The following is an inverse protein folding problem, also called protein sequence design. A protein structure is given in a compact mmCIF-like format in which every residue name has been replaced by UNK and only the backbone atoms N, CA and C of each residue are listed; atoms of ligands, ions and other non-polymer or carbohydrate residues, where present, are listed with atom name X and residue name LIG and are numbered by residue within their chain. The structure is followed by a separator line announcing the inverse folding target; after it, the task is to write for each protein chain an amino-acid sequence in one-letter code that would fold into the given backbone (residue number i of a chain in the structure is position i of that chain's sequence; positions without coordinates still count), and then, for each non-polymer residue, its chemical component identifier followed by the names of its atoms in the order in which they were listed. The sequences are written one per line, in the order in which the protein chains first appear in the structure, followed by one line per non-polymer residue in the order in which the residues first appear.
data_IF_254164051565
#
_entry.id   IF_254164051565
#
_cell.length_a   1.000
_cell.length_b   1.000
_cell.length_c   1.000
_cell.angle_alpha   90.00
_cell.angle_beta   90.00
_cell.angle_gamma   90.00
#
_symmetry.space_group_name_H-M   'P 1'
#
loop_
_entity.id
_entity.type
_entity.pdbx_description
1 polymer ?
#
# COMPACT_ATOMS: atom_id res chain seq x y z
N UNK A 1 8.46 -23.20 4.78
CA UNK A 1 7.58 -22.40 5.65
C UNK A 1 6.31 -23.38 6.70
N UNK A 2 6.71 -22.87 7.81
CA UNK A 2 5.57 -23.25 8.89
C UNK A 2 4.01 -22.95 8.59
N UNK A 3 3.48 -23.71 8.10
CA UNK A 3 1.77 -23.89 7.69
C UNK A 3 1.16 -23.75 9.45
N UNK A 4 0.06 -23.08 10.04
CA UNK A 4 -0.18 -22.81 10.75
C UNK A 4 -1.51 -23.39 10.92
N UNK A 5 -2.38 -22.92 9.77
CA UNK A 5 -3.98 -23.39 9.62
C UNK A 5 -3.94 -24.02 8.12
N UNK A 6 -4.94 -24.10 7.31
CA UNK A 6 -5.66 -24.45 6.03
C UNK A 6 -6.89 -23.77 6.10
N UNK A 7 -7.51 -22.85 5.56
CA UNK A 7 -8.62 -22.32 5.09
C UNK A 7 -9.17 -22.26 3.46
N UNK A 8 -9.73 -22.80 3.17
CA UNK A 8 -10.26 -22.10 2.11
C UNK A 8 -9.41 -22.81 0.82
N UNK A 9 -9.34 -24.20 1.35
CA UNK A 9 -8.04 -25.02 0.20
C UNK A 9 -6.74 -23.86 0.70
N UNK A 10 -6.20 -22.97 1.56
CA UNK A 10 -4.86 -21.91 1.14
C UNK A 10 -4.52 -22.04 2.17
N UNK A 11 -2.80 -22.66 2.65
CA UNK A 11 -2.07 -22.86 3.40
C UNK A 11 -1.36 -21.42 3.86
N UNK A 12 -1.99 -20.83 5.33
CA UNK A 12 -1.80 -20.06 6.30
C UNK A 12 -0.41 -19.99 6.91
N UNK A 13 0.73 -19.56 6.37
CA UNK A 13 1.96 -19.72 7.32
C UNK A 13 1.93 -18.58 8.30
N UNK A 14 3.04 -18.70 8.85
CA UNK A 14 3.46 -17.77 10.61
C UNK A 14 3.73 -16.86 9.72
N UNK A 15 4.85 -16.61 8.54
CA UNK A 15 5.20 -15.42 8.00
C UNK A 15 4.49 -14.73 7.39
N UNK A 16 3.89 -15.39 6.70
CA UNK A 16 1.87 -14.27 6.32
C UNK A 16 1.15 -13.55 7.60
N UNK A 17 1.16 -14.13 8.20
CA UNK A 17 0.55 -13.75 9.60
C UNK A 17 1.18 -12.50 10.23
N UNK A 18 2.82 -12.98 10.28
CA UNK A 18 3.52 -11.77 10.85
C UNK A 18 3.27 -10.22 10.07
N UNK A 19 3.24 -10.76 8.37
CA UNK A 19 3.15 -9.66 7.72
C UNK A 19 2.10 -8.95 8.14
N UNK A 20 1.45 -9.74 7.70
CA UNK A 20 -0.31 -9.11 8.09
C UNK A 20 -0.51 -8.33 9.48
N UNK A 21 -0.39 -8.80 10.30
CA UNK A 21 -0.03 -8.04 11.75
C UNK A 21 0.85 -6.59 11.50
N UNK A 22 2.17 -7.34 11.13
CA UNK A 22 3.07 -5.84 11.21
C UNK A 22 2.40 -4.64 9.80
N UNK A 23 1.59 -5.07 9.06
CA UNK A 23 1.10 -4.17 8.22
C UNK A 23 -0.23 -3.69 8.86
N UNK A 24 -0.65 -4.13 9.48
CA UNK A 24 -1.99 -3.47 10.53
C UNK A 24 -1.83 -2.81 10.84
N UNK A 25 -0.80 -2.81 11.86
CA UNK A 25 -0.04 -2.25 13.19
C UNK A 25 0.38 -0.61 11.68
N UNK A 26 1.31 -1.10 11.29
CA UNK A 26 1.81 0.05 10.27
C UNK A 26 0.83 1.21 10.03
N UNK A 27 -0.33 0.30 8.87
CA UNK A 27 -0.98 1.60 8.85
C UNK A 27 -1.76 2.07 10.21
N UNK A 28 -1.89 1.48 11.00
CA UNK A 28 -2.89 2.06 11.76
C UNK A 28 -2.05 3.04 12.32
N UNK A 29 -1.24 3.29 13.01
CA UNK A 29 -0.03 4.10 13.05
C UNK A 29 -0.11 5.22 12.73
N UNK A 30 -0.04 5.31 11.15
CA UNK A 30 -0.38 5.92 9.92
C UNK A 30 -1.37 7.03 10.05
N UNK A 31 -2.34 6.22 10.35
CA UNK A 31 -3.87 7.20 10.96
C UNK A 31 -3.89 8.19 11.79
N UNK A 32 -2.88 7.87 12.87
CA UNK A 32 -2.67 8.86 14.17
C UNK A 32 -1.28 10.03 13.34
N UNK A 33 -1.04 9.39 12.15
CA UNK A 33 0.62 10.65 11.80
C UNK A 33 1.87 10.29 12.71
N UNK A 34 2.21 9.09 13.90
CA UNK A 34 2.81 8.86 14.41
C UNK A 34 3.89 8.36 13.60
N UNK A 35 5.28 8.46 13.75
CA UNK A 35 6.51 8.29 13.18
C UNK A 35 6.94 6.80 13.36
N UNK A 36 6.47 6.29 14.25
CA UNK A 36 6.80 4.88 14.81
C UNK A 36 5.89 3.87 13.39
N UNK A 37 5.42 4.41 12.64
CA UNK A 37 4.85 3.97 11.74
C UNK A 37 5.61 3.06 10.96
N UNK A 38 6.38 4.20 10.46
CA UNK A 38 7.80 3.52 9.59
C UNK A 38 8.33 2.35 9.47
N UNK A 39 9.07 2.19 11.01
CA UNK A 39 9.50 1.26 11.46
C UNK A 39 8.61 -0.22 10.82
N UNK A 40 7.33 -0.21 11.18
CA UNK A 40 6.24 -1.23 11.35
C UNK A 40 5.77 -1.39 9.71
N UNK A 41 6.12 -0.44 8.88
CA UNK A 41 6.28 -0.56 7.67
C UNK A 41 7.24 -1.22 6.67
N UNK A 42 8.06 -1.01 7.08
CA UNK A 42 10.02 -1.47 6.56
C UNK A 42 9.49 -3.08 7.21
N UNK A 43 9.44 -3.56 8.37
CA UNK A 43 9.12 -4.61 9.34
C UNK A 43 7.83 -5.60 8.28
N UNK A 44 7.07 -5.22 8.27
CA UNK A 44 5.77 -5.67 7.18
C UNK A 44 6.27 -5.75 5.63
N UNK A 45 6.91 -4.67 5.04
CA UNK A 45 7.47 -4.83 3.36
C UNK A 45 8.61 -6.18 3.64
N UNK A 46 9.76 -6.21 4.52
CA UNK A 46 10.48 -7.34 4.64
C UNK A 46 9.82 -8.48 4.43
N UNK A 47 8.53 -8.74 5.42
CA UNK A 47 8.46 -10.28 5.92
C UNK A 47 7.98 -10.22 4.35
N UNK A 48 6.56 -9.30 3.38
CA UNK A 48 5.95 -9.62 2.35
C UNK A 48 7.22 -9.92 1.16
N UNK A 49 8.43 -9.44 1.39
CA UNK A 49 9.60 -9.26 0.17
C UNK A 49 10.00 -11.26 0.33
N UNK A 50 10.10 -11.41 1.68
CA UNK A 50 9.98 -13.11 1.60
C UNK A 50 8.80 -13.83 1.12
N UNK A 51 7.85 -13.68 2.10
CA UNK A 51 6.76 -14.11 1.70
C UNK A 51 6.47 -14.12 -0.13
N UNK A 52 6.60 -13.17 -0.49
CA UNK A 52 6.62 -13.13 -2.34
C UNK A 52 7.93 -13.98 -2.87
N UNK A 53 9.03 -13.73 -2.42
CA UNK A 53 10.25 -14.60 -3.14
C UNK A 53 9.78 -15.92 -3.08
N UNK A 54 8.97 -16.44 -1.56
CA UNK A 54 9.14 -17.92 -1.85
C UNK A 54 8.00 -18.35 -2.54
N UNK A 55 7.41 -18.04 -3.15
CA UNK A 55 6.17 -17.82 -4.25
C UNK A 55 6.20 -17.53 -5.37
N UNK A 56 7.99 -17.52 -5.43
CA UNK A 56 8.31 -16.60 -6.98
C UNK A 56 7.51 -15.43 -7.49
N UNK A 57 6.75 -14.57 -6.70
CA UNK A 57 6.23 -13.46 -7.29
C UNK A 57 7.23 -12.16 -6.70
N UNK A 58 8.11 -12.68 -8.02
CA UNK A 58 9.70 -11.76 -8.12
C UNK A 58 9.18 -10.41 -8.07
N UNK A 59 8.35 -9.73 -9.54
CA UNK A 59 7.85 -8.66 -8.96
C UNK A 59 7.07 -8.25 -8.18
N UNK A 60 6.53 -8.44 -7.40
CA UNK A 60 6.10 -7.92 -6.15
C UNK A 60 6.98 -8.26 -4.75
N UNK A 61 7.63 -8.71 -4.76
CA UNK A 61 9.50 -9.06 -4.26
C UNK A 61 9.67 -7.89 -4.06
N UNK A 62 10.28 -7.54 -5.43
CA UNK A 62 11.12 -6.05 -5.73
C UNK A 62 10.20 -5.18 -5.35
N UNK A 63 8.13 -5.09 -5.80
CA UNK A 63 7.88 -3.08 -5.07
C UNK A 63 8.03 -3.46 -3.68
N UNK A 64 8.64 -4.56 -2.65
CA UNK A 64 8.18 -3.97 -0.92
C UNK A 64 10.02 -3.03 -0.98
N UNK A 65 10.79 -3.50 -1.98
CA UNK A 65 11.92 -3.18 -1.62
C UNK A 65 11.38 -1.20 -2.01
N UNK A 66 10.69 -1.04 -2.93
CA UNK A 66 10.37 0.78 -3.26
C UNK A 66 9.71 0.94 -2.03
N UNK A 67 8.97 0.23 -1.42
CA UNK A 67 8.14 0.73 0.04
C UNK A 67 8.97 0.42 1.06
N UNK A 68 10.34 -0.36 1.26
CA UNK A 68 11.42 -0.09 2.25
C UNK A 68 12.23 1.25 1.92
N UNK A 69 12.52 1.62 1.05
CA UNK A 69 12.96 2.70 0.71
C UNK A 69 12.29 4.46 1.11
N UNK A 70 10.90 4.05 0.69
CA UNK A 70 9.81 4.99 0.70
C UNK A 70 9.39 5.00 2.12
N UNK A 71 9.66 4.41 3.11
CA UNK A 71 9.50 4.08 4.63
C UNK A 71 10.88 4.61 4.98
N UNK A 72 12.21 4.11 4.72
CA UNK A 72 13.33 4.66 5.26
C UNK A 72 13.46 6.01 4.64
N UNK A 73 12.58 6.57 3.97
CA UNK A 73 12.53 8.41 3.79
C UNK A 73 11.25 9.11 4.37
N UNK A 74 10.16 8.47 4.48
CA UNK A 74 9.15 8.61 5.86
C UNK A 74 10.03 8.95 7.04
N UNK A 75 10.47 8.08 7.39
CA UNK A 75 11.21 8.05 8.99
C UNK A 75 12.21 9.37 8.99
N UNK A 76 13.10 9.81 8.26
CA UNK A 76 13.60 10.83 7.93
C UNK A 76 13.10 12.44 7.75
N UNK A 77 11.88 11.79 6.83
CA UNK A 77 11.31 12.90 6.24
C UNK A 77 10.69 13.58 7.29
N UNK A 78 9.59 12.69 8.41
CA UNK A 78 8.75 13.23 9.30
C UNK A 78 9.42 13.45 10.91
N UNK A 79 8.86 14.69 11.27
CA UNK A 79 9.49 15.16 12.60
C UNK A 79 9.34 14.72 13.43
N UNK A 80 9.88 14.73 14.82
CA UNK A 80 10.30 14.33 15.58
C UNK A 80 8.46 13.85 16.40
N UNK A 81 7.66 15.63 16.11
CA UNK A 81 6.39 15.48 16.09
C UNK A 81 5.50 14.60 15.56
N UNK A 82 5.74 13.66 14.45
CA UNK A 82 5.41 12.92 13.77
C UNK A 82 4.82 14.03 12.55
N UNK A 83 3.76 13.37 11.44
CA UNK A 83 3.25 14.21 10.50
C UNK A 83 2.87 15.27 10.39
N UNK A 84 2.70 16.31 9.95
CA UNK A 84 2.08 17.48 9.71
C UNK A 84 1.50 17.77 8.60
N UNK A 85 -0.07 16.77 8.30
CA UNK A 85 -0.87 16.50 7.19
C UNK A 85 -0.81 18.31 6.45
N UNK A 86 -0.73 18.12 5.45
CA UNK A 86 -1.10 19.25 4.66
C UNK A 86 -1.83 19.00 3.04
N UNK A 87 -2.17 19.83 2.70
CA UNK A 87 -2.90 19.69 1.21
C UNK A 87 -2.37 20.27 -0.15
N UNK A 88 -2.51 19.11 -1.01
CA UNK A 88 -1.73 19.56 -2.20
C UNK A 88 -2.63 20.72 -2.76
N UNK A 89 -1.69 21.31 -3.47
CA UNK A 89 -2.19 22.41 -4.49
C UNK A 89 -2.65 22.15 -5.54
N UNK A 90 -4.15 22.75 -6.45
CA UNK A 90 -4.91 22.47 -7.22
C UNK A 90 -3.27 22.03 -8.62
N UNK A 91 -2.36 22.66 -8.65
CA UNK A 91 -1.35 22.22 -9.58
C UNK A 91 -0.82 20.71 -9.70
N UNK A 92 -0.74 20.34 -8.05
CA UNK A 92 0.25 19.74 -7.78
C UNK A 92 -0.41 18.34 -7.91
N UNK A 93 -2.27 18.65 -7.52
CA UNK A 93 -3.07 17.49 -7.74
C UNK A 93 -3.42 16.94 -9.26
N UNK A 94 -3.32 18.09 -10.04
CA UNK A 94 -3.25 17.71 -11.76
C UNK A 94 -2.01 17.47 -11.98
N UNK A 95 -0.60 17.81 -11.71
CA UNK A 95 0.76 16.71 -11.96
C UNK A 95 0.51 15.40 -11.52
N UNK A 96 -0.03 14.97 -10.26
CA UNK A 96 -0.22 14.26 -9.61
C UNK A 96 -1.09 12.89 -10.60
N UNK A 97 -2.34 13.78 -10.53
CA UNK A 97 -3.39 12.67 -11.83
C UNK A 97 -2.73 12.54 -13.10
N UNK A 98 -1.61 13.08 -13.56
CA UNK A 98 -1.20 13.04 -15.27
C UNK A 98 -0.26 12.42 -14.78
N UNK A 99 0.46 11.86 -14.15
CA UNK A 99 1.57 11.19 -13.98
C UNK A 99 1.05 9.97 -13.38
N UNK A 100 0.10 9.78 -12.69
CA UNK A 100 -0.45 8.55 -12.58
C UNK A 100 -1.54 8.01 -13.68
N UNK A 101 -2.23 8.74 -14.26
CA UNK A 101 -2.46 8.35 -15.82
C UNK A 101 -1.54 7.41 -16.77
N UNK A 102 -0.21 8.69 -17.09
CA UNK A 102 0.59 7.82 -18.05
C UNK A 102 1.01 6.71 -17.63
N UNK A 103 1.60 6.75 -16.09
CA UNK A 103 2.27 5.36 -15.79
C UNK A 103 1.42 4.37 -15.48
N UNK A 104 0.00 4.47 -15.19
CA UNK A 104 -0.57 3.08 -15.60
C UNK A 104 -1.08 2.78 -16.76
N UNK A 105 -1.48 3.62 -17.49
CA UNK A 105 -1.56 3.58 -19.70
C UNK A 105 -0.39 2.94 -20.26
N UNK A 106 0.76 3.49 -19.47
CA UNK A 106 1.82 2.95 -20.27
C UNK A 106 2.58 1.34 -20.01
N UNK A 107 2.76 1.52 -18.47
CA UNK A 107 2.82 -0.09 -17.35
C UNK A 107 2.33 -1.05 -18.00
N UNK A 108 0.56 -0.70 -17.82
CA UNK A 108 -0.22 -2.15 -18.23
C UNK A 108 0.11 -2.81 -19.59
N UNK A 109 0.26 -2.02 -20.34
CA UNK A 109 1.22 -2.89 -22.06
C UNK A 109 1.84 -3.30 -21.87
N UNK A 110 2.88 -3.07 -21.43
CA UNK A 110 4.41 -3.10 -20.92
C UNK A 110 3.86 -4.63 -20.02
N UNK A 111 2.97 -5.13 -18.96
CA UNK A 111 2.72 -5.89 -18.09
C UNK A 111 2.24 -7.49 -19.04
N UNK A 112 1.64 -6.91 -19.75
CA UNK A 112 1.00 -7.34 -20.81
C UNK A 112 2.01 -7.74 -22.09
N UNK A 113 3.03 -7.42 -22.14
CA UNK A 113 4.13 -8.21 -23.13
C UNK A 113 5.12 -9.00 -22.58
N UNK A 114 4.85 -9.08 -21.38
CA UNK A 114 5.27 -10.11 -20.62
C UNK A 114 5.24 -11.26 -20.12
N UNK A 115 3.45 -11.53 -20.28
CA UNK A 115 2.65 -12.30 -20.10
C UNK A 115 2.50 -12.34 -18.75
N UNK A 116 1.99 -10.99 -18.21
CA UNK A 116 1.69 -10.92 -17.05
C UNK A 116 -0.13 -11.06 -17.33
N UNK A 117 -1.16 -11.68 -16.41
CA UNK A 117 -2.47 -12.08 -16.25
C UNK A 117 -3.23 -10.86 -16.31
N UNK A 118 -3.09 -10.42 -15.25
CA UNK A 118 -4.07 -9.23 -14.65
C UNK A 118 -3.84 -7.76 -14.71
N UNK A 119 -2.84 -7.43 -16.37
CA UNK A 119 -2.11 -5.93 -16.38
C UNK A 119 -3.20 -4.66 -15.84
N UNK A 120 -4.03 -4.59 -16.23
CA UNK A 120 -4.71 -3.24 -16.04
C UNK A 120 -5.13 -2.87 -14.65
N UNK A 121 -5.83 -4.73 -13.60
CA UNK A 121 -5.66 -4.34 -12.10
C UNK A 121 -4.74 -4.09 -11.43
N UNK A 122 -3.61 -4.71 -11.73
CA UNK A 122 -2.22 -5.01 -11.39
C UNK A 122 -1.74 -3.42 -11.16
N UNK A 123 -0.91 -2.78 -12.40
CA UNK A 123 -0.86 -1.88 -13.04
C UNK A 123 -1.15 -0.71 -12.52
N UNK A 124 -2.47 -0.51 -12.22
CA UNK A 124 -3.70 0.12 -11.41
C UNK A 124 -3.28 0.27 -9.78
N UNK A 125 -2.80 -0.80 -9.13
CA UNK A 125 -2.97 -0.72 -8.17
C UNK A 125 -1.30 -0.37 -7.47
N UNK A 126 -0.29 -1.05 -8.28
CA UNK A 126 0.99 -1.06 -8.09
C UNK A 126 1.41 1.01 -8.45
N UNK A 127 0.81 1.45 -9.55
CA UNK A 127 0.74 3.10 -9.62
C UNK A 127 0.00 3.70 -8.42
N UNK A 128 -0.93 3.42 -8.07
CA UNK A 128 -1.87 4.23 -7.15
C UNK A 128 -1.15 3.74 -5.88
N UNK A 129 -0.57 2.44 -5.55
CA UNK A 129 0.17 2.11 -4.19
C UNK A 129 1.57 3.52 -4.24
N UNK A 130 2.09 3.37 -5.39
CA UNK A 130 3.64 4.50 -5.25
C UNK A 130 3.30 5.86 -4.99
N UNK A 131 2.19 5.87 -5.80
CA UNK A 131 1.68 7.89 -5.85
C UNK A 131 1.46 8.13 -4.04
N UNK A 132 0.23 7.11 -3.49
CA UNK A 132 -0.10 7.12 -2.77
C UNK A 132 0.82 7.08 -1.09
N UNK A 133 1.55 6.39 -1.06
CA UNK A 133 3.03 6.25 -0.69
C UNK A 133 3.97 6.78 -0.53
N UNK A 134 4.32 7.57 -1.86
CA UNK A 134 4.47 8.86 -1.74
C UNK A 134 3.91 10.28 -1.08
N UNK A 135 3.04 10.75 -1.28
CA UNK A 135 2.34 11.43 -0.66
C UNK A 135 1.91 11.27 0.84
N UNK A 136 2.15 10.10 1.26
CA UNK A 136 1.94 9.83 2.90
C UNK A 136 3.25 10.20 3.80
N UNK A 137 4.14 9.72 2.79
CA UNK A 137 5.74 10.49 3.08
C UNK A 137 5.60 12.11 3.14
N UNK A 138 5.69 12.67 1.83
CA UNK A 138 5.23 14.32 2.00
C UNK A 138 3.98 14.80 2.32
N UNK A 139 3.22 13.45 3.85
CA UNK A 139 2.72 14.62 4.54
C UNK A 139 1.54 14.82 4.02
N UNK A 140 1.02 14.44 2.55
CA UNK A 140 -0.39 14.91 1.87
C UNK A 140 -1.30 14.11 2.42
N UNK A 141 -2.78 14.84 3.09
CA UNK A 141 -3.62 13.82 3.40
C UNK A 141 -4.48 13.16 2.25
N UNK A 142 -4.15 13.89 1.27
CA UNK A 142 -5.04 12.82 -0.07
C UNK A 142 -3.75 11.58 -0.44
N UNK A 143 -3.23 11.52 -0.05
CA UNK A 143 -2.45 9.74 0.54
C UNK A 143 -3.46 8.90 0.79
N UNK A 144 -4.82 8.99 1.46
CA UNK A 144 -5.57 8.24 1.95
C UNK A 144 -6.74 8.36 1.49
N UNK A 145 -7.42 9.12 0.47
CA UNK A 145 -8.21 8.57 -0.47
C UNK A 145 -7.76 8.02 -1.73
N UNK A 146 -6.77 8.00 -2.00
CA UNK A 146 -5.92 7.24 -3.02
C UNK A 146 -5.55 6.25 -2.11
N UNK A 147 -4.95 5.19 -0.86
CA UNK A 147 -5.32 4.29 -0.42
C UNK A 147 -6.60 4.01 -0.64
N UNK A 148 -8.04 4.54 -0.20
CA UNK A 148 -9.17 4.14 -0.39
C UNK A 148 -9.39 3.25 -1.67
N UNK A 149 -9.26 4.25 -2.60
CA UNK A 149 -9.58 3.31 -4.19
C UNK A 149 -8.68 2.79 -4.71
N UNK A 150 -7.24 2.58 -4.20
CA UNK A 150 -6.30 1.56 -4.28
C UNK A 150 -6.92 -0.17 -3.69
N UNK A 151 -7.35 0.07 -2.45
CA UNK A 151 -7.62 -1.01 -1.66
C UNK A 151 -9.10 -1.27 -2.31
N UNK A 152 -9.80 -0.53 -2.67
CA UNK A 152 -11.47 -0.69 -3.30
C UNK A 152 -11.13 -1.69 -4.68
N UNK A 153 -10.36 -1.10 -4.98
CA UNK A 153 -9.82 -2.20 -7.21
C UNK A 153 -9.04 -3.71 -6.27
N UNK A 154 -8.31 -3.22 -5.54
CA UNK A 154 -7.91 -4.29 -4.96
C UNK A 154 -8.44 -5.82 -4.34
N UNK A 155 -9.60 -5.14 -3.57
CA UNK A 155 -10.32 -6.15 -2.93
C UNK A 155 -11.70 -6.22 -3.93
N UNK A 156 -12.22 -5.93 -4.96
CA UNK A 156 -12.31 -6.67 -6.08
C UNK A 156 -12.00 -7.24 -7.20
N UNK A 157 -10.74 -7.40 -6.83
CA UNK A 157 -9.40 -7.91 -7.84
C UNK A 157 -9.72 -9.05 -7.28
N UNK A 158 -8.81 -9.31 -5.93
CA UNK A 158 -8.39 -10.52 -5.56
C UNK A 158 -9.52 -11.02 -5.19
N UNK A 159 -10.83 -10.57 -4.62
CA UNK A 159 -11.94 -11.46 -4.41
C UNK A 159 -12.34 -12.35 -6.37
N UNK A 160 -11.93 -12.07 -7.57
CA UNK A 160 -12.30 -12.35 -8.62
C UNK A 160 -11.54 -13.72 -9.15
N UNK A 161 -10.12 -13.34 -8.14
CA UNK A 161 -9.22 -14.73 -8.11
C UNK A 161 -9.37 -15.25 -7.23
N UNK A 162 -10.62 -15.84 -6.58
CA UNK A 162 -10.45 -16.36 -5.12
C UNK A 162 -9.72 -16.22 -4.09
N UNK A 163 -8.56 -15.07 -4.30
CA UNK A 163 -7.92 -14.86 -2.87
C UNK A 163 -8.81 -14.24 -2.17
N UNK A 164 -9.72 -15.15 -1.00
CA UNK A 164 -10.53 -14.56 -0.15
C UNK A 164 -9.88 -14.03 1.07
N UNK A 165 -8.31 -14.35 1.17
CA UNK A 165 -7.88 -13.70 2.43
C UNK A 165 -7.08 -12.45 2.31
N UNK A 166 -6.66 -12.66 1.30
CA UNK A 166 -5.75 -10.76 0.86
C UNK A 166 -7.35 -10.00 0.63
N UNK A 167 -8.38 -10.82 -0.04
CA UNK A 167 -9.46 -9.76 -0.34
C UNK A 167 -10.07 -8.83 0.90
N UNK A 168 -10.25 -10.18 2.15
CA UNK A 168 -10.45 -9.48 3.20
C UNK A 168 -9.42 -8.38 3.54
N UNK A 169 -8.56 -8.39 3.81
CA UNK A 169 -7.22 -7.73 4.51
C UNK A 169 -7.14 -6.45 3.74
N UNK A 170 -7.59 -6.50 2.59
CA UNK A 170 -7.94 -5.23 1.97
C UNK A 170 -9.16 -4.51 1.91
N UNK A 171 -10.07 -5.18 2.24
CA UNK A 171 -11.27 -4.04 2.74
C UNK A 171 -11.09 -3.74 4.13
N UNK A 172 -9.84 -4.25 4.92
CA UNK A 172 -9.71 -3.77 6.42
C UNK A 172 -8.91 -2.79 6.00
N UNK A 173 -8.36 -2.56 4.78
CA UNK A 173 -7.35 -1.37 4.97
C UNK A 173 -8.17 -0.16 4.42
N UNK A 174 -9.60 -0.65 3.70
CA UNK A 174 -10.49 0.32 3.36
C UNK A 174 -10.75 1.29 4.50
N UNK A 175 -11.41 0.79 5.49
CA UNK A 175 -11.81 1.23 6.68
C UNK A 175 -10.67 1.89 7.56
N UNK A 176 -9.66 1.41 7.62
CA UNK A 176 -8.28 2.29 8.02
C UNK A 176 -7.42 3.52 7.46
N UNK A 177 -7.83 3.63 5.92
CA UNK A 177 -8.06 4.18 5.08
C UNK A 177 -8.83 5.38 5.37
N UNK A 178 -9.93 5.45 5.51
CA UNK A 178 -11.32 6.56 5.54
C UNK A 178 -11.18 6.78 6.96
N UNK A 179 -10.44 6.11 7.74
CA UNK A 179 -10.31 6.57 9.25
C UNK A 179 -8.90 7.90 9.29
N UNK A 180 -7.85 7.43 8.78
CA UNK A 180 -6.91 8.12 8.18
C UNK A 180 -7.53 9.25 7.88
N UNK A 181 -7.98 9.53 6.24
CA UNK A 181 -8.44 10.38 5.60
C UNK A 181 -9.18 11.25 6.81
N UNK A 182 -9.80 10.84 7.45
CA UNK A 182 -11.07 11.79 8.89
C UNK A 182 -9.95 12.53 9.55
N UNK A 183 -9.11 11.62 9.66
CA UNK A 183 -8.09 12.30 11.09
C UNK A 183 -6.82 13.39 10.29
N UNK A 184 -6.48 13.22 9.40
CA UNK A 184 -5.33 13.85 8.34
C UNK A 184 -6.24 15.12 7.60
N UNK A 185 -6.99 14.84 7.54
CA UNK A 185 -7.51 15.31 6.61
C UNK A 185 -8.68 17.22 7.83
N UNK A 186 -8.67 16.81 9.10
CA UNK A 186 -9.02 17.30 10.22
C UNK A 186 -8.07 18.30 10.96
N UNK A 187 -6.51 17.47 10.69
CA UNK A 187 -5.34 18.34 11.40
C UNK A 187 -5.00 19.02 10.11
N UNK A 188 -5.02 19.13 8.89
CA UNK A 188 -4.85 19.87 7.21
C UNK A 188 -5.41 21.41 7.28
N UNK A 189 -6.70 21.36 8.06
CA UNK A 189 -7.77 22.34 7.72
C UNK A 189 -7.44 23.34 9.27
N UNK A 190 -6.89 22.66 10.18
CA UNK A 190 -6.33 23.73 11.29
C UNK A 190 -5.20 24.55 11.22
#
# INVERSE_FOLDING_TARGET
MFVLFTAWNYQVTVLEILAVVASLIGVWLGTTGTRITWPWWIVSSSLYAVLFYNFELYASAILQFVFIVAAIWGWFGWGKDGAQPSKLAMKEKTIWFVISLISWLTLAPLLAQIGAAATWFDSFILVGSVVAQVLMVKEKYEAWPIWVVVNMVATFHYARQELRFTSLLYSVFIIIAIIGWRKWLKKAII
#
